data_IF_670512296709
#
_entry.id   IF_670512296709
#
_cell.length_a   1.000
_cell.length_b   1.000
_cell.length_c   1.000
_cell.angle_alpha   90.00
_cell.angle_beta   90.00
_cell.angle_gamma   90.00
#
_symmetry.space_group_name_H-M   'P 1'
#
loop_
_entity.id
_entity.type
_entity.pdbx_description
1 polymer ?
#
# COMPACT_ATOMS: atom_id res chain seq x y z
N UNK A 1 16.23 -19.40 16.02
CA UNK A 1 14.84 -20.11 15.85
C UNK A 1 15.70 -20.70 13.93
N UNK A 2 15.38 -21.83 13.63
CA UNK A 2 15.98 -22.26 13.00
C UNK A 2 14.76 -22.25 12.15
N UNK A 3 14.62 -22.07 10.61
CA UNK A 3 13.39 -21.66 9.60
C UNK A 3 13.94 -22.93 8.34
N UNK A 4 12.90 -24.18 8.85
CA UNK A 4 12.96 -24.96 7.48
C UNK A 4 11.65 -24.68 6.42
N UNK A 5 12.69 -24.67 5.18
CA UNK A 5 11.37 -24.57 4.09
C UNK A 5 10.79 -26.23 3.81
N UNK A 6 9.27 -25.49 3.49
CA UNK A 6 8.86 -27.07 3.08
C UNK A 6 8.91 -28.16 4.06
N UNK A 7 8.57 -27.50 5.47
CA UNK A 7 8.41 -28.48 6.48
C UNK A 7 7.34 -29.26 6.18
N UNK A 8 6.08 -28.67 5.79
CA UNK A 8 4.80 -29.02 5.55
C UNK A 8 4.02 -28.61 4.68
N UNK A 9 2.63 -29.04 3.84
CA UNK A 9 1.91 -28.28 2.81
C UNK A 9 1.59 -27.61 3.35
N UNK A 10 1.83 -26.28 2.57
CA UNK A 10 1.28 -24.63 3.05
C UNK A 10 0.01 -24.72 3.33
N UNK A 11 -0.78 -24.18 4.29
CA UNK A 11 -1.98 -23.97 4.70
C UNK A 11 -2.78 -22.76 3.63
N UNK A 12 -1.88 -22.38 3.53
CA UNK A 12 -2.49 -21.20 2.31
C UNK A 12 -1.26 -20.42 0.98
N UNK A 13 -1.76 -20.24 -0.08
CA UNK A 13 -0.69 -20.07 -0.84
C UNK A 13 0.31 -18.54 -0.62
N UNK A 14 1.37 -18.99 -1.23
CA UNK A 14 2.32 -17.83 -0.99
C UNK A 14 1.60 -16.66 -0.96
N UNK A 15 1.26 -16.34 -2.08
CA UNK A 15 0.43 -15.46 -2.79
C UNK A 15 -0.41 -14.72 -1.75
N UNK A 16 -1.64 -15.72 -0.96
CA UNK A 16 -2.80 -14.88 -0.58
C UNK A 16 -2.25 -14.75 1.20
N UNK A 17 -0.68 -15.01 1.20
CA UNK A 17 0.00 -14.53 2.84
C UNK A 17 1.00 -13.24 2.40
N UNK A 18 1.56 -13.18 1.39
CA UNK A 18 2.08 -12.15 1.10
C UNK A 18 1.11 -10.93 1.12
N UNK A 19 -0.21 -11.38 0.14
CA UNK A 19 -1.04 -10.36 0.35
C UNK A 19 -1.74 -10.08 1.61
N UNK A 20 -1.81 -10.82 2.52
CA UNK A 20 -2.12 -10.47 4.19
C UNK A 20 -1.45 -10.11 4.57
N UNK A 21 -0.05 -10.19 4.49
CA UNK A 21 1.50 -9.34 5.04
C UNK A 21 1.07 -7.85 4.66
N UNK A 22 1.33 -7.89 2.93
CA UNK A 22 0.91 -6.56 3.10
C UNK A 22 -0.05 -5.51 3.67
N UNK A 23 -1.47 -6.54 3.57
CA UNK A 23 -2.57 -5.33 4.24
C UNK A 23 -2.32 -5.57 5.58
N UNK A 24 -1.92 -5.99 6.25
CA UNK A 24 -1.09 -5.95 7.65
C UNK A 24 -0.05 -4.54 7.87
N UNK A 25 0.91 -4.47 6.55
CA UNK A 25 1.31 -3.53 6.82
C UNK A 25 1.02 -2.19 6.47
N UNK A 26 -0.01 -2.14 5.38
CA UNK A 26 -0.91 -0.86 5.22
C UNK A 26 -1.64 -0.47 6.53
N UNK A 27 -2.41 -1.39 7.33
CA UNK A 27 -3.09 -1.06 8.53
C UNK A 27 -2.39 -0.47 9.80
N UNK A 28 -1.18 -1.01 9.32
CA UNK A 28 -0.01 -0.93 10.85
C UNK A 28 0.41 0.81 10.24
N UNK A 29 0.98 1.01 9.47
CA UNK A 29 1.37 2.19 8.66
C UNK A 29 -0.05 3.41 8.88
N UNK A 30 -1.26 3.21 9.11
CA UNK A 30 -2.04 3.91 9.41
C UNK A 30 -2.07 4.51 10.45
N UNK A 31 -1.91 5.99 10.82
CA UNK A 31 -1.83 6.80 12.09
C UNK A 31 -3.26 6.45 13.14
N UNK A 32 -4.09 5.94 12.43
CA UNK A 32 -5.29 5.24 12.99
C UNK A 32 -6.01 4.12 13.12
N UNK A 33 -4.90 3.06 13.14
CA UNK A 33 -5.18 2.03 13.05
C UNK A 33 -6.73 1.64 14.34
N UNK A 34 -7.74 0.63 13.43
CA UNK A 34 -8.61 -0.01 14.51
C UNK A 34 -8.76 -1.01 14.23
N UNK A 35 -9.07 -2.19 15.29
CA UNK A 35 -9.55 -3.47 15.16
C UNK A 35 -10.45 -3.95 15.13
N UNK A 36 -11.26 -2.82 14.25
CA UNK A 36 -12.49 -3.51 13.81
C UNK A 36 -13.15 -4.19 12.98
N UNK A 37 -13.47 -5.30 12.87
CA UNK A 37 -14.26 -6.84 12.12
C UNK A 37 -14.54 -6.17 10.97
N UNK A 38 -15.06 -5.08 10.54
CA UNK A 38 -16.27 -4.70 9.24
C UNK A 38 -15.17 -4.54 8.53
N UNK A 39 -15.15 -5.06 7.12
CA UNK A 39 -14.69 -4.95 6.08
C UNK A 39 -13.94 -3.73 5.40
N UNK A 40 -15.36 -2.58 5.85
CA UNK A 40 -15.40 -0.95 6.05
C UNK A 40 -14.21 -0.68 6.89
N UNK A 41 -13.94 -1.23 7.85
CA UNK A 41 -13.16 -0.44 8.85
C UNK A 41 -11.53 0.08 8.53
N UNK A 42 -11.03 1.01 9.04
CA UNK A 42 -10.02 1.37 8.85
C UNK A 42 -9.98 2.00 6.94
N UNK A 43 -10.75 1.67 6.17
CA UNK A 43 -10.89 1.87 4.74
C UNK A 43 -11.82 3.18 4.28
N UNK A 44 -12.64 3.79 4.95
CA UNK A 44 -13.12 5.09 4.88
C UNK A 44 -12.31 6.33 5.34
N UNK A 45 -12.11 7.35 4.91
CA UNK A 45 -11.39 8.18 4.84
C UNK A 45 -11.84 9.83 5.01
N UNK A 46 -11.64 10.84 6.20
CA UNK A 46 -12.43 11.61 5.49
C UNK A 46 -11.83 12.85 4.78
N UNK A 47 -12.02 13.60 3.68
CA UNK A 47 -11.62 14.28 2.96
C UNK A 47 -10.99 15.47 3.48
N UNK A 48 -11.82 15.98 4.51
CA UNK A 48 -11.63 17.17 5.60
C UNK A 48 -10.84 17.24 5.98
N UNK A 49 -10.37 15.96 7.18
CA UNK A 49 -9.15 15.83 8.26
C UNK A 49 -8.50 15.10 7.93
N UNK A 50 -8.40 14.33 7.17
CA UNK A 50 -7.62 12.83 6.53
C UNK A 50 -7.81 11.84 7.78
N UNK A 51 -8.67 12.12 8.80
CA UNK A 51 -8.96 10.76 10.07
C UNK A 51 -9.79 10.08 9.05
N UNK A 52 -10.09 8.41 10.09
CA UNK A 52 -11.05 7.39 9.66
C UNK A 52 -12.14 7.60 10.28
N UNK A 53 -12.93 7.41 9.78
CA UNK A 53 -14.37 7.00 9.93
C UNK A 53 -14.75 6.18 10.45
N UNK A 54 -15.51 5.73 12.13
CA UNK A 54 -15.61 4.68 13.05
C UNK A 54 -16.94 4.48 12.84
N UNK A 55 -17.52 2.60 13.25
CA UNK A 55 -19.03 2.77 12.91
C UNK A 55 -19.31 3.33 14.66
N UNK A 56 -20.90 3.58 14.32
CA UNK A 56 -21.66 3.86 15.53
C UNK A 56 -23.31 3.55 14.78
N UNK A 57 -24.05 2.82 15.97
CA UNK A 57 -25.26 2.46 16.36
C UNK A 57 -26.13 3.29 16.68
N UNK A 58 -26.67 3.97 16.11
CA UNK A 58 -28.11 4.86 16.07
C UNK A 58 -29.28 4.08 16.42
N UNK A 59 -29.82 4.51 17.37
CA UNK A 59 -31.17 3.86 17.82
C UNK A 59 -31.45 2.00 18.45
N UNK A 60 -29.87 2.01 19.03
CA UNK A 60 -29.59 0.65 19.16
C UNK A 60 -30.86 0.13 20.23
N UNK A 61 -31.86 0.73 20.81
CA UNK A 61 -32.64 0.25 21.40
C UNK A 61 -34.05 0.31 20.65
N UNK A 62 -34.46 0.22 19.55
CA UNK A 62 -35.40 0.57 19.12
C UNK A 62 -35.60 -0.21 17.32
N UNK A 63 -36.59 -0.02 17.01
CA UNK A 63 -36.95 -1.28 15.65
C UNK A 63 -36.18 -0.21 14.73
N UNK A 64 -35.42 1.23 14.75
CA UNK A 64 -35.29 1.68 13.88
C UNK A 64 -33.27 1.53 13.71
N UNK A 65 -32.52 0.55 14.88
CA UNK A 65 -31.33 0.63 14.99
C UNK A 65 -31.19 0.60 13.44
N UNK A 66 -30.23 0.98 13.27
CA UNK A 66 -28.85 1.04 12.04
C UNK A 66 -27.57 1.48 12.26
N UNK A 67 -26.60 1.27 11.66
CA UNK A 67 -25.12 1.49 11.67
C UNK A 67 -24.33 2.71 10.52
N UNK A 68 -24.34 3.60 11.50
CA UNK A 68 -23.77 4.94 10.41
C UNK A 68 -22.27 4.69 10.72
N UNK A 69 -21.66 5.10 9.70
CA UNK A 69 -19.74 5.87 9.35
C UNK A 69 -19.73 6.97 9.78
N UNK A 70 -19.20 7.82 10.69
CA UNK A 70 -18.88 8.87 11.14
C UNK A 70 -17.22 9.21 11.30
N UNK A 71 -16.31 10.10 10.73
CA UNK A 71 -15.09 10.49 11.09
C UNK A 71 -14.87 9.90 12.15
N UNK A 72 -14.30 9.98 13.05
CA UNK A 72 -13.69 10.10 14.24
C UNK A 72 -13.21 10.92 15.13
N UNK A 73 -12.80 12.00 14.02
CA UNK A 73 -12.45 13.69 14.61
C UNK A 73 -13.90 14.81 14.93
N UNK A 74 -15.05 13.87 14.30
CA UNK A 74 -16.09 14.49 13.47
C UNK A 74 -16.41 15.92 15.57
N UNK A 75 -15.99 15.66 16.69
CA UNK A 75 -16.43 15.80 17.66
C UNK A 75 -14.94 16.47 18.62
N UNK A 76 -13.42 15.96 18.10
CA UNK A 76 -12.75 16.11 18.30
C UNK A 76 -11.90 17.79 18.37
N UNK A 77 -11.17 18.23 19.10
CA UNK A 77 -10.08 19.43 19.15
C UNK A 77 -11.10 20.50 18.66
N UNK A 78 -10.22 21.76 18.39
CA UNK A 78 -11.35 22.84 18.26
C UNK A 78 -11.87 23.36 17.01
N UNK A 79 -11.10 22.42 16.07
CA UNK A 79 -12.07 22.41 14.74
C UNK A 79 -12.79 21.60 13.94
N UNK A 80 -14.19 21.26 14.25
CA UNK A 80 -14.85 20.52 14.34
C UNK A 80 -15.42 19.93 12.72
N UNK A 81 -14.50 18.46 12.77
CA UNK A 81 -14.81 17.93 11.19
C UNK A 81 -16.06 18.10 10.59
N UNK A 82 -16.41 18.64 9.21
CA UNK A 82 -18.34 18.94 8.90
C UNK A 82 -18.37 18.03 7.96
N UNK A 83 -17.41 16.84 7.71
CA UNK A 83 -17.85 15.76 6.63
C UNK A 83 -19.12 14.90 7.74
N UNK A 84 -20.04 14.94 6.76
CA UNK A 84 -21.49 13.85 6.95
C UNK A 84 -21.12 12.45 7.20
N UNK A 85 -21.95 12.07 8.29
CA UNK A 85 -21.78 10.39 8.31
C UNK A 85 -22.93 10.06 7.29
N UNK A 86 -22.01 8.61 6.69
CA UNK A 86 -23.00 7.66 5.48
C UNK A 86 -23.94 6.62 6.78
N UNK A 87 -24.97 5.90 6.18
CA UNK A 87 -24.90 4.89 6.27
C UNK A 87 -24.64 3.66 6.04
N UNK A 88 -24.48 2.68 6.37
CA UNK A 88 -23.92 1.10 6.00
C UNK A 88 -24.47 0.96 4.98
N UNK A 89 -25.80 0.91 4.76
CA UNK A 89 -26.84 0.19 3.52
C UNK A 89 -26.21 1.40 2.41
N UNK A 90 -25.80 2.58 2.40
CA UNK A 90 -25.47 3.76 1.63
C UNK A 90 -24.36 3.27 1.26
N UNK A 91 -22.93 2.54 1.44
CA UNK A 91 -21.65 2.65 1.44
C UNK A 91 -21.99 0.90 0.33
N UNK A 92 -22.75 0.23 0.77
CA UNK A 92 -23.08 -0.92 0.27
C UNK A 92 -23.74 -0.88 -1.16
N UNK A 93 -25.11 0.14 -1.52
CA UNK A 93 -24.96 0.70 -2.35
C UNK A 93 -24.05 1.12 -3.63
N UNK A 94 -23.36 2.12 -3.05
CA UNK A 94 -22.30 2.89 -3.81
C UNK A 94 -21.09 2.44 -4.28
N UNK A 95 -20.92 0.71 -3.80
CA UNK A 95 -20.07 0.65 -4.19
C UNK A 95 -20.54 -0.65 -5.28
N UNK A 96 -21.61 -1.13 -4.92
CA UNK A 96 -22.32 -1.59 -6.07
C UNK A 96 -22.26 -0.87 -7.53
N UNK A 97 -23.08 0.00 -7.28
CA UNK A 97 -23.07 1.08 -8.18
C UNK A 97 -21.49 1.39 -9.04
N UNK A 98 -20.89 1.63 -7.75
CA UNK A 98 -18.95 2.13 -8.69
C UNK A 98 -18.22 0.96 -9.17
N UNK A 99 -18.52 -0.27 -8.46
CA UNK A 99 -18.48 -1.08 -9.36
C UNK A 99 -19.12 -1.98 -10.77
N UNK A 100 -20.14 -1.73 -10.85
CA UNK A 100 -21.11 -2.11 -11.95
C UNK A 100 -20.28 -0.92 -13.14
N UNK A 101 -20.20 0.03 -12.58
CA UNK A 101 -19.67 1.29 -13.65
C UNK A 101 -18.47 0.59 -14.31
N UNK A 102 -17.23 -0.12 -13.50
CA UNK A 102 -16.50 -0.85 -14.08
C UNK A 102 -16.75 -1.67 -15.01
N UNK A 103 -17.27 -2.44 -14.49
CA UNK A 103 -17.92 -4.07 -15.51
C UNK A 103 -18.64 -3.16 -16.85
N UNK A 104 -19.27 -2.31 -17.37
CA UNK A 104 -19.83 -1.50 -18.24
C UNK A 104 -18.42 -1.35 -18.94
N UNK A 105 -17.47 -0.52 -18.49
CA UNK A 105 -16.41 -0.55 -19.52
C UNK A 105 -15.35 -1.37 -18.85
N UNK A 106 -15.24 -2.46 -18.75
CA UNK A 106 -14.16 -3.50 -18.44
C UNK A 106 -13.07 -3.92 -19.53
N UNK A 107 -13.55 -3.81 -20.90
CA UNK A 107 -12.71 -3.82 -21.81
C UNK A 107 -11.83 -2.83 -22.32
N UNK A 108 -12.25 -1.85 -22.11
CA UNK A 108 -11.55 -0.27 -22.31
C UNK A 108 -10.78 -0.46 -21.23
N UNK A 109 -10.37 -0.68 -19.94
CA UNK A 109 -9.94 -0.59 -18.72
C UNK A 109 -8.66 -1.94 -18.96
N UNK A 110 -9.45 -3.55 -19.41
CA UNK A 110 -8.54 -4.18 -19.37
C UNK A 110 -7.35 -4.18 -20.25
N UNK A 111 -7.89 -3.20 -21.70
CA UNK A 111 -7.02 -2.75 -22.57
C UNK A 111 -5.59 -1.58 -22.19
N UNK A 112 -6.03 -0.46 -21.60
CA UNK A 112 -5.13 0.27 -20.85
C UNK A 112 -4.47 -0.40 -20.33
N UNK A 113 -4.85 -1.40 -19.18
CA UNK A 113 -3.72 -2.16 -18.52
C UNK A 113 -2.82 -2.90 -18.72
N UNK A 114 -3.42 -3.09 -19.82
CA UNK A 114 -1.94 -4.26 -20.61
C UNK A 114 -1.40 -3.43 -20.84
N UNK A 115 -1.01 -2.35 -21.42
CA UNK A 115 0.23 -1.65 -21.66
C UNK A 115 0.80 -1.34 -20.26
N UNK A 116 0.18 -0.77 -19.28
CA UNK A 116 0.34 -0.07 -17.87
C UNK A 116 1.48 -1.16 -17.21
N UNK A 117 0.65 -2.84 -17.13
CA UNK A 117 2.10 -4.27 -16.67
C UNK A 117 3.09 -4.19 -17.53
N UNK A 118 3.19 -4.31 -18.83
CA UNK A 118 4.26 -4.31 -19.60
C UNK A 118 5.32 -3.30 -19.24
N UNK A 119 4.67 -1.24 -18.88
CA UNK A 119 5.50 -0.75 -18.26
C UNK A 119 6.20 -1.24 -17.22
N UNK A 120 5.10 -1.93 -15.96
CA UNK A 120 5.62 -2.19 -14.77
C UNK A 120 6.41 -3.82 -15.01
N UNK A 121 6.66 -4.08 -16.04
CA UNK A 121 7.52 -5.46 -15.78
C UNK A 121 9.08 -4.66 -16.23
N UNK A 122 8.77 -4.06 -16.81
CA UNK A 122 10.42 -3.60 -17.32
C UNK A 122 10.86 -2.90 -15.78
N UNK A 123 12.46 -3.74 -15.66
CA UNK A 123 12.43 -3.60 -14.10
C UNK A 123 14.43 -3.19 -15.11
N UNK A 124 14.55 -3.10 -15.91
CA UNK A 124 15.87 -3.08 -16.73
C UNK A 124 17.05 -1.68 -16.05
N UNK A 125 16.15 -0.70 -16.32
CA UNK A 125 16.84 0.40 -15.84
C UNK A 125 17.19 0.42 -13.91
N UNK A 126 16.35 -0.17 -13.14
CA UNK A 126 16.29 -0.13 -11.92
C UNK A 126 17.53 -1.37 -11.61
N UNK A 127 17.64 -2.74 -12.29
CA UNK A 127 18.48 -3.53 -12.08
C UNK A 127 19.69 -3.32 -12.68
N UNK A 128 20.34 -1.97 -13.61
CA UNK A 128 21.54 -1.58 -14.31
C UNK A 128 21.91 -0.48 -13.04
N UNK A 129 21.14 0.20 -12.14
CA UNK A 129 21.27 1.11 -11.45
C UNK A 129 21.70 -0.02 -10.35
N UNK A 130 20.82 -0.90 -9.67
CA UNK A 130 21.35 -1.78 -8.80
C UNK A 130 22.63 -2.12 -8.66
N UNK A 131 23.23 -2.75 -9.77
CA UNK A 131 24.69 -3.27 -10.56
C UNK A 131 25.18 -2.18 -10.06
N UNK A 132 25.40 -0.87 -10.18
CA UNK A 132 26.45 0.18 -10.35
C UNK A 132 26.47 0.37 -9.23
N UNK A 133 25.70 0.70 -8.30
CA UNK A 133 25.51 1.05 -6.51
C UNK A 133 25.83 -0.07 -6.07
N UNK A 134 26.26 -1.55 -5.78
CA UNK A 134 26.34 -2.43 -5.86
C UNK A 134 27.84 -2.29 -5.80
N UNK A 135 28.34 -2.34 -7.28
CA UNK A 135 29.85 -1.83 -7.72
C UNK A 135 30.66 -1.05 -7.10
N UNK A 136 29.24 0.12 -6.51
CA UNK A 136 30.24 1.14 -5.62
C UNK A 136 30.36 0.61 -4.35
N UNK A 137 29.87 0.14 -3.50
CA UNK A 137 29.74 -0.19 -2.40
C UNK A 137 30.99 -1.34 -2.35
N UNK A 138 31.04 -2.38 -2.85
CA UNK A 138 32.46 -3.31 -3.47
C UNK A 138 33.87 -2.44 -3.57
N UNK A 139 34.00 -1.28 -4.22
CA UNK A 139 34.76 -0.43 -4.31
C UNK A 139 35.56 -0.11 -2.97
N UNK A 140 34.31 0.78 -2.40
CA UNK A 140 34.58 1.64 -1.40
C UNK A 140 34.95 0.17 -0.16
N UNK A 141 34.53 -1.40 0.42
CA UNK A 141 34.54 -1.99 0.98
C UNK A 141 36.28 -2.11 0.60
N UNK A 142 36.81 -2.08 -0.31
CA UNK A 142 38.13 -2.85 -1.07
C UNK A 142 39.09 -1.15 -0.14
N UNK A 143 38.65 -0.67 -0.55
CA UNK A 143 39.58 0.73 0.03
C UNK A 143 39.79 0.48 1.22
N UNK A 144 38.95 0.29 1.72
CA UNK A 144 38.78 0.49 3.76
C UNK A 144 39.20 -0.43 4.04
N UNK A 145 39.38 -2.17 3.29
CA UNK A 145 40.15 -3.01 3.32
C UNK A 145 41.93 -2.74 3.19
N UNK A 146 42.20 -1.76 2.09
CA UNK A 146 43.17 -1.76 1.82
C UNK A 146 44.03 -0.53 2.89
N UNK A 147 43.21 0.35 3.60
CA UNK A 147 43.50 0.99 4.63
C UNK A 147 43.69 0.75 5.72
N UNK A 148 42.56 -0.36 5.83
CA UNK A 148 43.12 -1.06 7.54
C UNK A 148 44.92 -2.09 7.26
N UNK A 149 44.89 -2.44 6.14
CA UNK A 149 45.77 -3.38 5.58
C UNK A 149 47.36 -2.19 6.12
N UNK A 150 47.45 -1.62 5.55
CA UNK A 150 48.12 -0.38 5.24
C UNK A 150 48.48 -0.29 6.48
N UNK A 151 47.57 0.53 7.26
CA UNK A 151 47.97 0.80 8.37
C UNK A 151 48.07 0.14 9.58
N UNK A 152 48.13 -1.20 9.08
CA UNK A 152 48.52 -2.59 10.33
C UNK A 152 49.85 -2.73 10.06
N UNK A 153 50.61 -2.53 8.69
CA UNK A 153 51.92 -2.76 8.29
C UNK A 153 52.82 -1.60 8.12
N UNK A 154 52.43 -0.34 7.80
CA UNK A 154 52.75 0.71 8.14
C UNK A 154 52.00 2.01 9.51
N UNK A 155 52.91 2.34 10.15
CA UNK A 155 52.68 3.28 11.01
C UNK A 155 52.41 4.57 10.40
N UNK A 156 51.08 4.76 9.93
CA UNK A 156 50.42 5.95 9.86
C UNK A 156 49.75 6.82 10.25
N UNK A 157 49.75 8.27 10.43
CA UNK A 157 49.60 9.49 11.10
C UNK A 157 47.81 8.97 11.27
N UNK A 158 47.44 8.82 12.65
CA UNK A 158 46.43 8.82 13.33
C UNK A 158 44.98 9.66 12.69
N UNK A 159 45.54 10.38 12.98
CA UNK A 159 44.68 11.91 12.54
C UNK A 159 44.22 11.40 10.62
N UNK A 160 45.10 11.53 9.89
CA UNK A 160 45.20 11.23 8.64
C UNK A 160 44.07 9.75 8.52
N UNK A 161 44.59 9.07 9.19
CA UNK A 161 43.76 7.42 9.15
C UNK A 161 42.13 7.73 9.53
N UNK A 162 42.42 8.13 10.27
CA UNK A 162 40.85 8.47 10.71
C UNK A 162 39.98 9.48 9.43
N UNK A 163 40.11 10.28 9.21
CA UNK A 163 39.77 11.21 8.57
C UNK A 163 39.62 10.36 7.30
N UNK A 164 40.64 9.41 6.47
CA UNK A 164 40.23 8.52 5.05
C UNK A 164 39.50 7.69 5.63
N UNK A 165 39.12 6.79 6.57
CA UNK A 165 38.27 5.91 7.16
C UNK A 165 36.63 6.36 7.24
N UNK A 166 36.96 7.51 8.11
CA UNK A 166 35.50 8.21 8.08
C UNK A 166 35.02 8.54 6.67
N UNK A 167 35.18 8.70 5.81
CA UNK A 167 35.07 9.71 4.27
C UNK A 167 34.59 8.40 3.79
N UNK A 168 35.44 6.73 3.81
CA UNK A 168 35.17 5.86 3.13
C UNK A 168 34.10 5.61 3.96
N UNK A 169 33.92 5.67 5.13
CA UNK A 169 32.34 4.41 6.15
C UNK A 169 31.29 5.49 5.10
N UNK A 170 31.52 7.45 5.17
CA UNK A 170 30.21 8.19 4.92
C UNK A 170 29.80 7.67 3.36
N UNK A 171 30.76 7.59 2.87
CA UNK A 171 30.52 6.95 1.03
C UNK A 171 30.11 5.82 1.41
N UNK A 172 30.42 4.56 1.93
CA UNK A 172 29.86 3.30 2.19
C UNK A 172 28.59 3.61 2.67
N UNK A 173 28.12 3.93 3.43
CA UNK A 173 26.86 4.67 3.78
C UNK A 173 25.99 5.70 2.67
N UNK A 174 26.32 6.11 2.22
CA UNK A 174 25.12 6.85 1.14
C UNK A 174 25.46 5.74 0.17
N UNK A 175 26.03 5.11 -0.51
CA UNK A 175 25.53 4.09 -1.71
C UNK A 175 24.75 3.20 -0.98
N UNK A 176 25.06 2.72 0.26
CA UNK A 176 23.80 1.70 0.69
C UNK A 176 22.59 1.88 0.81
N UNK A 177 22.57 3.47 1.64
CA UNK A 177 20.83 3.82 1.98
C UNK A 177 20.29 4.02 0.35
N UNK A 178 21.45 4.48 -0.89
CA UNK A 178 20.43 4.54 -2.36
C UNK A 178 20.30 3.00 -3.18
N UNK A 179 20.88 2.02 -2.24
CA UNK A 179 20.76 0.66 -3.03
C UNK A 179 19.30 0.34 -2.28
N UNK A 180 19.43 0.68 -1.22
CA UNK A 180 17.83 0.22 -0.46
C UNK A 180 16.49 1.13 -0.64
N UNK A 181 16.81 2.04 -1.00
CA UNK A 181 15.82 2.90 -2.04
C UNK A 181 15.18 2.65 -3.22
N UNK A 182 16.78 2.12 -3.95
CA UNK A 182 16.23 1.60 -5.38
C UNK A 182 15.41 0.17 -5.27
N UNK A 183 16.03 -0.63 -4.17
CA UNK A 183 15.00 -1.96 -3.92
C UNK A 183 13.88 -1.60 -3.54
N UNK A 184 13.69 -0.66 -2.50
CA UNK A 184 11.79 -0.57 -2.44
C UNK A 184 11.48 -0.13 -3.41
N UNK A 185 11.85 0.82 -4.35
CA UNK A 185 11.26 1.10 -5.54
C UNK A 185 10.91 0.28 -6.39
N UNK A 186 11.74 -0.92 -6.47
CA UNK A 186 11.70 -2.58 -7.51
C UNK A 186 10.13 -3.08 -6.55
N UNK A 187 10.31 -3.01 -5.24
CA UNK A 187 9.31 -3.99 -4.33
C UNK A 187 7.85 -2.92 -4.86
N UNK A 188 7.94 -2.08 -5.00
CA UNK A 188 7.23 -0.95 -5.29
C UNK A 188 6.04 -1.49 -6.11
N UNK A 189 7.21 -1.28 -7.49
CA UNK A 189 6.66 -1.12 -8.91
C UNK A 189 5.78 -2.76 -8.96
N UNK A 190 6.82 -3.97 -8.53
CA UNK A 190 5.67 -5.42 -8.38
C UNK A 190 4.81 -5.59 -7.79
N UNK A 191 4.83 -4.86 -6.60
CA UNK A 191 3.59 -4.35 -5.84
C UNK A 191 2.29 -4.35 -6.60
N UNK A 192 2.88 -3.40 -6.87
CA UNK A 192 1.61 -2.49 -7.88
C UNK A 192 1.26 -3.25 -9.03
N UNK A 193 2.10 -3.83 -9.99
CA UNK A 193 1.72 -4.68 -11.30
C UNK A 193 0.51 -5.96 -10.33
N UNK A 194 0.90 -6.54 -9.36
CA UNK A 194 0.06 -7.63 -9.02
C UNK A 194 -1.03 -7.09 -8.21
N UNK A 195 -0.98 -6.08 -7.87
CA UNK A 195 -2.90 -5.58 -7.31
C UNK A 195 -3.43 -5.54 -8.93
N UNK A 196 -2.69 -4.46 -9.76
CA UNK A 196 -3.23 -4.05 -11.08
C UNK A 196 -3.70 -6.05 -11.64
N UNK A 197 -3.23 -6.97 -11.89
CA UNK A 197 -3.02 -8.48 -12.30
C UNK A 197 -4.40 -9.07 -11.42
N UNK A 198 -4.11 -9.13 -10.33
CA UNK A 198 -5.33 -9.07 -9.11
C UNK A 198 -6.59 -8.65 -9.69
N UNK A 199 -6.71 -7.50 -9.70
CA UNK A 199 -7.75 -6.82 -10.11
C UNK A 199 -8.16 -7.05 -11.17
N UNK A 200 -7.53 -7.00 -12.65
CA UNK A 200 -7.91 -7.48 -13.57
C UNK A 200 -8.27 -8.58 -13.96
N UNK A 201 -8.19 -9.84 -13.33
CA UNK A 201 -8.58 -10.79 -12.69
C UNK A 201 -9.66 -11.02 -12.61
N UNK A 202 -10.34 -10.07 -11.39
CA UNK A 202 -11.23 -10.17 -10.50
C UNK A 202 -12.20 -9.60 -11.81
N UNK A 203 -12.28 -8.88 -12.72
CA UNK A 203 -13.29 -7.81 -13.63
C UNK A 203 -13.15 -9.28 -14.61
N UNK A 204 -12.18 -9.83 -15.12
CA UNK A 204 -13.02 -10.79 -16.23
C UNK A 204 -13.69 -12.00 -15.77
N UNK A 205 -13.06 -12.12 -14.32
CA UNK A 205 -14.88 -13.39 -14.09
C UNK A 205 -15.67 -13.16 -13.34
N UNK A 206 -15.97 -11.57 -13.33
CA UNK A 206 -17.20 -10.92 -13.26
C UNK A 206 -17.79 -10.67 -14.76
N UNK A 207 -18.61 -10.86 -15.14
CA UNK A 207 -19.63 -10.85 -16.43
C UNK A 207 -20.94 -10.30 -15.87
N UNK A 208 -20.82 -9.97 -14.63
CA UNK A 208 -22.85 -10.06 -14.72
C UNK A 208 -22.90 -8.23 -13.79
N UNK A 209 -23.64 -7.98 -13.59
CA UNK A 209 -23.53 -6.85 -12.90
C UNK A 209 -24.15 -7.60 -11.82
N UNK A 210 -23.55 -6.71 -10.23
CA UNK A 210 -23.92 -6.85 -8.92
C UNK A 210 -25.25 -6.36 -8.37
N UNK A 211 -26.32 -7.25 -8.01
CA UNK A 211 -27.43 -6.70 -7.58
C UNK A 211 -27.31 -6.27 -6.08
N UNK A 212 -26.29 -7.33 -5.67
CA UNK A 212 -26.31 -6.84 -3.81
C UNK A 212 -24.42 -6.40 -3.53
N UNK A 213 -24.02 -6.50 -2.19
CA UNK A 213 -23.01 -5.85 -1.92
C UNK A 213 -22.22 -7.40 -1.41
N UNK A 214 -20.82 -7.66 -2.09
CA UNK A 214 -19.72 -8.34 -1.85
C UNK A 214 -19.15 -7.92 -1.32
N UNK A 215 -18.91 -8.79 0.15
CA UNK A 215 -17.88 -8.11 0.96
C UNK A 215 -16.87 -8.76 0.42
N UNK A 216 -16.17 -9.92 -0.13
CA UNK A 216 -15.15 -10.34 -0.37
C UNK A 216 -14.59 -9.50 -1.99
N UNK A 217 -15.23 -9.46 -2.69
CA UNK A 217 -15.18 -8.44 -3.90
C UNK A 217 -15.17 -6.98 -3.36
N UNK A 218 -15.53 -6.39 -2.47
CA UNK A 218 -15.31 -5.22 -1.82
C UNK A 218 -13.92 -5.38 -1.05
N UNK A 219 -13.50 -6.26 -0.11
CA UNK A 219 -12.03 -6.65 0.06
C UNK A 219 -10.97 -7.09 -1.08
N UNK A 220 -11.50 -7.36 -2.21
CA UNK A 220 -10.46 -7.67 -2.81
C UNK A 220 -10.03 -6.78 -3.75
N UNK A 221 -10.66 -5.31 -4.34
CA UNK A 221 -10.98 -4.69 -5.54
C UNK A 221 -10.65 -3.13 -4.82
N UNK A 222 -11.28 -2.77 -3.51
CA UNK A 222 -11.43 -1.49 -3.10
C UNK A 222 -10.03 -1.31 -2.02
N UNK A 223 -9.55 -0.48 -2.42
CA UNK A 223 -8.26 0.38 -1.36
C UNK A 223 -9.26 0.82 -0.10
N UNK A 224 -9.48 2.03 -0.34
CA UNK A 224 -10.04 3.07 0.65
C UNK A 224 -11.51 3.98 -0.48
N UNK A 225 -12.06 4.29 0.48
CA UNK A 225 -13.26 5.67 -0.04
C UNK A 225 -12.93 6.99 0.54
N UNK A 226 -13.17 7.63 0.06
CA UNK A 226 -12.72 9.20 0.66
C UNK A 226 -14.47 9.53 0.53
N UNK A 227 -14.36 9.97 1.90
CA UNK A 227 -15.76 11.06 1.73
C UNK A 227 -15.81 12.51 1.67
N UNK A 228 -16.33 13.47 0.97
CA UNK A 228 -15.63 14.78 0.89
C UNK A 228 -16.99 15.49 1.54
N UNK A 229 -17.18 16.92 1.87
CA UNK A 229 -17.71 17.44 2.84
C UNK A 229 -19.02 17.48 2.39
N UNK A 230 -19.25 17.59 0.79
CA UNK A 230 -20.81 17.43 -0.08
C UNK A 230 -20.74 16.26 -0.59
N UNK A 231 -21.69 16.09 0.06
CA UNK A 231 -22.57 14.44 -1.16
C UNK A 231 -21.67 13.80 -1.95
N UNK A 232 -20.41 13.94 -1.86
CA UNK A 232 -19.09 13.98 -3.04
C UNK A 232 -18.51 12.36 -2.23
N UNK A 233 -18.14 11.68 -2.70
CA UNK A 233 -17.66 10.31 -2.46
C UNK A 233 -16.45 9.94 -3.30
N UNK A 234 -15.48 9.49 -3.52
CA UNK A 234 -14.37 9.10 -4.35
C UNK A 234 -14.38 7.33 -3.84
N UNK A 235 -14.26 6.53 -4.42
CA UNK A 235 -14.01 5.28 -4.51
C UNK A 235 -12.52 4.74 -5.20
N UNK A 236 -11.56 4.52 -4.20
CA UNK A 236 -10.14 4.11 -4.60
C UNK A 236 -10.06 2.68 -4.46
N UNK A 237 -9.97 1.85 -5.92
CA UNK A 237 -9.61 0.81 -6.09
C UNK A 237 -8.07 0.58 -5.80
N UNK A 238 -8.03 -0.77 -5.69
CA UNK A 238 -6.33 -1.40 -5.69
C UNK A 238 -5.42 -1.18 -6.42
N UNK A 239 -5.58 -1.30 -7.83
CA UNK A 239 -5.36 -0.98 -8.97
C UNK A 239 -4.74 0.28 -9.42
N UNK A 240 -5.37 1.60 -8.49
CA UNK A 240 -4.66 2.86 -8.54
C UNK A 240 -6.10 4.05 -8.97
N UNK A 241 -7.64 2.75 -9.54
CA UNK A 241 -8.43 3.67 -10.34
C UNK A 241 -9.54 4.43 -8.90
N UNK A 242 -9.35 5.80 -9.39
CA UNK A 242 -10.08 6.58 -8.87
C UNK A 242 -11.52 7.17 -9.12
N UNK A 243 -12.69 6.48 -8.76
CA UNK A 243 -14.47 7.11 -9.05
C UNK A 243 -14.96 7.87 -8.20
N UNK A 244 -14.98 9.07 -8.91
CA UNK A 244 -16.01 10.20 -7.96
C UNK A 244 -17.27 9.52 -8.41
N UNK A 245 -17.99 9.95 -6.86
CA UNK A 245 -19.74 9.16 -6.93
C UNK A 245 -20.03 10.36 -6.13
N UNK A 246 -21.38 10.63 -6.17
CA UNK A 246 -22.42 11.13 -5.42
C UNK A 246 -23.28 10.67 -4.87
N UNK A 247 -24.01 10.80 -3.54
CA UNK A 247 -24.64 10.06 -2.52
C UNK A 247 -25.81 10.38 -2.86
#
# INVERSE_FOLDING_TARGET
QYYVENSHPPIVSKEVFDLVQHEFKRRKNSRNYTTGTSCFSSRIVCGCCKGIFGPKVWHSNSKYRRTIWQCNNKFKGEKKCATPHLDEETLKRLFVEAFNSLIEDKEAIISSYDAIIQALTDTTALDKEIEKVQGECDVVLELMRKLVDENAHTALDQEDYGRRYNAYAARFEKAKKKLEKINEQKVNQQAKRENIEAFMKVLKENDHLLTEFDEELWCATVDRLIVHTTNNVTVIFKDGTELPWHI
#
